data_IF_014853028041
#
_entry.id   IF_014853028041
#
_cell.length_a   1.000
_cell.length_b   1.000
_cell.length_c   1.000
_cell.angle_alpha   90.00
_cell.angle_beta   90.00
_cell.angle_gamma   90.00
#
_symmetry.space_group_name_H-M   'P 1'
#
loop_
_entity.id
_entity.type
_entity.pdbx_description
1 polymer ?
#
# COMPACT_ATOMS: atom_id res chain seq x y z
N UNK A 1 -6.63 28.79 9.96
CA UNK A 1 -6.51 27.16 10.45
C UNK A 1 -5.51 26.65 9.75
N UNK A 2 -4.15 26.54 9.98
CA UNK A 2 -3.32 25.56 9.59
C UNK A 2 -3.43 24.15 8.80
N UNK A 3 -3.69 24.28 7.53
CA UNK A 3 -3.98 22.71 6.71
C UNK A 3 -2.56 21.95 7.15
N UNK A 4 -2.50 21.56 8.12
CA UNK A 4 -1.95 21.00 8.78
C UNK A 4 -1.61 19.01 8.38
N UNK A 5 -1.46 18.85 6.55
CA UNK A 5 -1.34 17.86 5.40
C UNK A 5 -0.06 17.15 6.48
N UNK A 6 -0.37 15.50 6.75
CA UNK A 6 1.20 15.14 6.97
C UNK A 6 1.54 14.60 6.11
N UNK A 7 1.15 14.76 4.62
CA UNK A 7 2.08 14.75 3.65
C UNK A 7 1.65 15.70 2.38
N UNK A 8 2.76 17.03 2.72
CA UNK A 8 3.04 17.84 1.10
C UNK A 8 3.13 17.26 0.20
N UNK A 9 2.67 17.78 -1.38
CA UNK A 9 3.51 17.20 -2.39
C UNK A 9 5.48 17.26 -1.73
N UNK A 10 5.99 18.22 -1.01
CA UNK A 10 7.17 18.45 -0.72
C UNK A 10 7.42 17.32 0.19
N UNK A 11 6.79 16.53 1.25
CA UNK A 11 6.85 15.55 1.88
C UNK A 11 6.75 14.48 0.79
N UNK A 12 6.16 14.46 0.38
CA UNK A 12 5.92 13.42 -0.66
C UNK A 12 7.15 13.09 -1.64
N UNK A 13 7.89 14.35 -2.30
CA UNK A 13 9.03 13.88 -3.29
C UNK A 13 10.46 13.31 -1.96
N UNK A 14 9.99 13.80 -0.66
CA UNK A 14 11.41 13.56 0.58
C UNK A 14 11.20 12.17 0.43
N UNK A 15 10.28 11.98 0.68
CA UNK A 15 9.55 10.34 1.54
C UNK A 15 9.70 9.40 0.63
N UNK A 16 9.02 9.50 -0.74
CA UNK A 16 9.26 8.45 -2.09
C UNK A 16 10.84 8.94 -2.08
N UNK A 17 12.04 9.22 -2.07
CA UNK A 17 13.32 9.85 -1.85
C UNK A 17 14.14 8.74 -1.05
N UNK A 18 13.63 8.27 0.01
CA UNK A 18 13.98 7.94 1.16
C UNK A 18 13.24 6.04 1.59
N UNK A 19 12.41 5.78 0.93
CA UNK A 19 11.53 4.60 1.01
C UNK A 19 12.04 3.57 0.03
N UNK A 20 13.69 4.20 -0.86
CA UNK A 20 13.93 3.50 -2.15
C UNK A 20 14.18 1.74 -2.04
N UNK A 21 14.35 1.35 -0.79
CA UNK A 21 14.55 -0.17 -0.57
C UNK A 21 13.94 -0.51 0.93
N UNK A 22 13.67 0.51 1.82
CA UNK A 22 13.28 -0.28 3.27
C UNK A 22 11.89 -0.12 3.53
N UNK A 23 10.99 -0.82 4.15
CA UNK A 23 10.21 -0.42 5.27
C UNK A 23 10.31 0.70 5.99
N UNK A 24 9.78 1.57 5.51
CA UNK A 24 9.90 3.09 6.92
C UNK A 24 8.52 2.73 7.59
N UNK A 25 8.36 2.94 9.14
CA UNK A 25 7.81 3.27 9.97
C UNK A 25 7.74 4.45 10.55
N UNK A 26 6.35 5.69 9.75
CA UNK A 26 6.62 7.11 10.49
C UNK A 26 5.87 6.87 11.92
N UNK A 27 6.69 7.85 12.21
CA UNK A 27 5.79 8.62 13.73
C UNK A 27 4.83 9.61 13.47
N UNK A 28 3.83 8.87 13.08
CA UNK A 28 2.36 9.82 13.11
C UNK A 28 2.23 10.03 14.20
N UNK A 29 2.33 11.52 14.60
CA UNK A 29 1.95 12.40 16.14
C UNK A 29 0.18 12.88 15.87
N UNK A 30 -0.50 12.79 14.70
CA UNK A 30 -1.70 13.54 15.08
C UNK A 30 -2.50 11.57 14.26
N UNK A 31 -3.41 11.14 15.07
CA UNK A 31 -4.52 10.29 14.63
C UNK A 31 -5.42 10.93 13.55
N UNK A 32 -5.51 12.10 13.60
CA UNK A 32 -6.52 12.79 12.42
C UNK A 32 -5.95 12.50 11.56
N UNK A 33 -5.15 11.58 10.87
CA UNK A 33 -3.82 11.60 9.36
C UNK A 33 -4.32 10.29 9.00
N UNK A 34 -4.52 9.53 10.11
CA UNK A 34 -4.65 8.04 10.02
C UNK A 34 -6.12 8.12 9.81
N UNK A 35 -7.39 8.88 10.37
CA UNK A 35 -8.48 8.95 9.95
C UNK A 35 -9.34 9.48 8.56
N UNK A 36 -8.26 10.01 7.30
CA UNK A 36 -8.85 10.03 6.54
C UNK A 36 -7.89 8.78 5.49
N UNK A 37 -9.27 8.92 4.61
CA UNK A 37 -9.24 8.14 3.32
C UNK A 37 -7.78 8.36 2.74
N UNK A 38 -7.37 9.72 2.42
CA UNK A 38 -6.29 9.80 1.86
C UNK A 38 -5.04 9.47 2.34
N UNK A 39 -4.88 9.72 3.37
CA UNK A 39 -3.28 9.66 4.12
C UNK A 39 -3.43 8.19 4.44
N UNK A 40 -4.43 7.09 4.58
CA UNK A 40 -4.34 5.57 4.80
C UNK A 40 -3.91 5.20 2.79
N UNK A 41 -4.55 5.84 2.13
CA UNK A 41 -4.29 5.05 0.83
C UNK A 41 -2.43 5.62 0.57
N UNK A 42 -1.83 6.84 0.57
CA UNK A 42 -0.72 7.46 0.16
C UNK A 42 0.50 6.59 0.93
N UNK A 43 -0.12 6.15 2.37
CA UNK A 43 0.55 5.43 3.26
C UNK A 43 1.11 3.79 2.56
N UNK A 44 -0.44 3.66 2.41
CA UNK A 44 -0.18 2.32 1.80
C UNK A 44 0.98 2.30 0.26
N UNK A 45 0.54 3.09 -0.73
CA UNK A 45 1.58 2.71 -1.80
C UNK A 45 2.62 3.55 -1.77
N UNK A 46 2.80 4.59 -1.01
CA UNK A 46 4.31 4.50 -0.09
C UNK A 46 5.16 3.67 0.45
N UNK A 47 4.63 2.71 1.31
CA UNK A 47 5.38 1.62 1.88
C UNK A 47 5.84 1.95 3.19
N UNK A 48 4.57 2.88 3.74
CA UNK A 48 4.40 3.25 5.06
C UNK A 48 4.11 1.93 6.23
N UNK A 49 4.63 1.53 7.09
CA UNK A 49 4.32 0.63 8.02
C UNK A 49 3.60 1.41 9.11
N UNK A 50 2.23 1.46 9.08
CA UNK A 50 1.61 1.90 9.91
C UNK A 50 1.58 1.34 10.90
N UNK A 51 1.96 2.54 12.29
CA UNK A 51 2.26 2.60 13.73
C UNK A 51 1.27 3.09 14.62
N UNK A 52 0.62 2.82 15.14
CA UNK A 52 -0.26 3.37 15.86
C UNK A 52 0.72 3.50 17.47
N UNK A 53 0.50 4.91 18.00
CA UNK A 53 1.21 4.51 19.29
C UNK A 53 0.40 5.30 19.89
N UNK A 54 -0.20 4.22 21.11
CA UNK A 54 -1.05 4.33 22.28
C UNK A 54 -1.02 5.48 22.95
N UNK A 55 -0.04 6.46 23.34
CA UNK A 55 0.57 7.34 24.19
C UNK A 55 -0.66 8.74 23.09
N UNK A 56 -0.54 8.94 21.90
CA UNK A 56 -1.20 9.65 21.00
C UNK A 56 -2.60 9.45 21.22
N UNK A 57 -3.07 8.46 20.84
CA UNK A 57 -4.51 7.95 21.25
C UNK A 57 -5.17 8.34 23.14
N UNK A 58 -4.33 8.49 23.99
CA UNK A 58 -4.73 9.12 25.15
C UNK A 58 -4.89 10.83 25.14
N UNK A 59 -3.87 11.45 23.91
CA UNK A 59 -4.03 12.80 24.06
C UNK A 59 -4.93 13.12 23.36
N UNK A 60 -5.78 12.53 22.55
CA UNK A 60 -7.32 12.84 21.74
C UNK A 60 -8.11 12.14 22.75
N UNK A 61 -7.95 12.09 24.09
CA UNK A 61 -9.01 11.28 25.01
C UNK A 61 -9.41 10.00 24.77
N UNK A 62 -9.17 9.67 23.69
CA UNK A 62 -9.31 7.93 23.05
C UNK A 62 -8.49 7.03 23.82
N UNK A 63 -8.53 5.49 24.48
CA UNK A 63 -7.89 5.03 25.33
C UNK A 63 -7.99 3.48 24.43
N UNK A 64 -7.16 3.24 24.09
CA UNK A 64 -6.91 1.72 23.00
C UNK A 64 -6.79 0.81 24.32
N UNK A 65 -7.76 -0.03 24.08
CA UNK A 65 -7.82 -1.42 24.65
C UNK A 65 -7.41 -2.48 23.58
N UNK A 66 -6.71 -3.23 24.53
CA UNK A 66 -6.04 -4.26 24.19
C UNK A 66 -6.98 -5.55 24.57
N UNK A 67 -7.26 -6.23 23.12
CA UNK A 67 -7.66 -6.27 22.08
C UNK A 67 -8.01 -5.54 21.04
N UNK A 68 -7.25 -5.40 20.54
CA UNK A 68 -7.92 -4.47 19.31
C UNK A 68 -9.02 -4.02 18.63
N UNK A 69 -10.08 -3.80 18.88
CA UNK A 69 -11.62 -3.83 18.56
C UNK A 69 -11.25 -3.25 16.63
N UNK A 70 -11.26 -4.35 15.84
CA UNK A 70 -11.18 -4.15 13.75
C UNK A 70 -12.44 -3.35 13.64
N UNK A 71 -13.20 -3.31 15.02
CA UNK A 71 -14.53 -1.81 14.26
C UNK A 71 -14.72 -0.93 14.74
N UNK A 72 -13.41 -0.53 15.51
CA UNK A 72 -13.10 0.86 15.82
C UNK A 72 -12.48 1.44 14.86
N UNK A 73 -13.56 3.14 14.82
CA UNK A 73 -13.65 3.79 13.62
C UNK A 73 -12.36 4.83 13.45
N UNK A 74 -10.74 4.25 14.57
CA UNK A 74 -10.13 4.81 14.73
C UNK A 74 -9.31 3.75 13.72
N UNK A 75 -9.46 2.40 13.17
CA UNK A 75 -8.61 1.48 12.39
C UNK A 75 -9.25 1.56 10.88
N UNK A 76 -10.36 2.41 11.00
CA UNK A 76 -11.57 2.39 9.97
C UNK A 76 -10.37 2.45 8.49
N UNK A 77 -9.74 3.01 8.27
CA UNK A 77 -8.79 3.56 7.13
C UNK A 77 -7.38 2.79 7.28
N UNK A 78 -6.93 2.64 8.09
CA UNK A 78 -5.57 1.85 8.37
C UNK A 78 -5.81 0.37 8.08
N UNK A 79 -7.08 -0.12 8.59
CA UNK A 79 -7.37 -1.58 8.65
C UNK A 79 -7.43 -2.73 7.42
N UNK A 80 -7.79 -1.83 5.81
CA UNK A 80 -7.23 -2.38 4.48
C UNK A 80 -6.69 -2.19 4.39
N UNK A 81 -5.14 -1.35 4.91
CA UNK A 81 -3.68 -1.96 4.25
C UNK A 81 -3.21 -2.92 5.12
N UNK A 82 -3.21 -3.03 6.62
CA UNK A 82 -3.22 -3.96 7.23
C UNK A 82 -3.65 -5.68 6.70
N UNK A 83 -4.66 -5.55 6.39
CA UNK A 83 -5.36 -7.03 5.72
C UNK A 83 -4.34 -6.98 4.53
N UNK A 84 -3.74 -6.41 3.42
CA UNK A 84 -2.68 -6.68 2.57
C UNK A 84 -1.68 -7.24 3.20
N UNK A 85 -0.91 -6.07 4.09
CA UNK A 85 0.45 -6.51 4.59
C UNK A 85 0.42 -7.49 5.64
N UNK A 86 -0.77 -8.53 5.65
CA UNK A 86 -0.89 -9.95 6.03
C UNK A 86 -0.89 -11.27 5.55
N UNK A 87 -1.10 -10.59 4.42
CA UNK A 87 -0.76 -11.77 3.42
C UNK A 87 1.08 -12.07 3.35
N UNK A 88 2.05 -11.27 3.64
CA UNK A 88 3.30 -11.19 3.37
C UNK A 88 3.89 -11.26 4.66
N UNK A 89 4.87 -11.73 4.62
CA UNK A 89 5.79 -11.59 6.09
C UNK A 89 6.77 -9.84 5.21
N UNK A 90 6.46 -8.88 6.06
CA UNK A 90 7.02 -7.47 5.68
C UNK A 90 8.29 -7.11 6.60
N UNK A 91 8.55 -7.76 7.36
CA UNK A 91 10.16 -8.20 7.80
C UNK A 91 11.27 -8.27 6.84
N UNK A 92 10.87 -9.45 5.80
CA UNK A 92 11.80 -10.44 5.07
C UNK A 92 11.53 -9.79 3.23
N UNK A 93 10.16 -8.91 3.16
CA UNK A 93 10.12 -8.08 2.00
C UNK A 93 10.87 -7.10 1.64
N UNK A 94 11.49 -7.64 0.46
CA UNK A 94 12.18 -6.00 0.08
C UNK A 94 11.22 -5.10 -1.07
N UNK A 95 11.19 -4.17 -0.76
CA UNK A 95 10.11 -2.73 -0.96
C UNK A 95 10.53 -2.72 -2.40
N UNK A 96 10.19 -2.13 -3.88
CA UNK A 96 10.21 -1.62 -4.40
C UNK A 96 8.95 -0.47 -4.85
N UNK A 97 9.30 0.63 -5.32
CA UNK A 97 8.18 1.81 -5.10
C UNK A 97 8.27 2.08 -6.98
N UNK A 98 7.01 2.64 -7.20
CA UNK A 98 6.97 3.28 -8.47
C UNK A 98 7.27 4.80 -8.03
N UNK A 99 7.62 4.96 -9.58
CA UNK A 99 8.52 6.21 -10.64
C UNK A 99 9.20 6.92 -9.99
N UNK A 100 9.95 6.90 -8.31
CA UNK A 100 10.70 8.15 -7.80
C UNK A 100 11.73 7.42 -7.46
N UNK A 101 12.50 6.24 -7.86
CA UNK A 101 13.45 5.58 -7.82
C UNK A 101 14.43 5.05 -8.97
N UNK A 102 15.06 5.25 -9.20
CA UNK A 102 16.05 4.84 -9.82
C UNK A 102 15.66 3.46 -11.10
N UNK A 103 15.30 2.59 -10.65
CA UNK A 103 14.38 1.50 -10.99
C UNK A 103 13.53 1.02 -10.66
N UNK A 104 12.73 1.22 -12.76
CA UNK A 104 11.37 0.96 -12.54
C UNK A 104 10.93 -0.71 -12.18
N UNK A 105 10.30 -0.77 -11.26
CA UNK A 105 9.69 -2.08 -11.06
C UNK A 105 8.31 -2.27 -11.50
N UNK A 106 8.18 -1.08 -11.32
CA UNK A 106 6.58 -1.53 -12.14
C UNK A 106 6.60 0.09 -12.76
N UNK A 107 5.66 -0.07 -14.06
CA UNK A 107 4.98 0.78 -14.44
C UNK A 107 3.53 0.53 -14.27
N UNK A 108 2.81 1.41 -14.38
CA UNK A 108 1.46 1.98 -14.05
C UNK A 108 1.06 3.15 -15.77
N UNK A 109 -0.28 1.97 -16.32
CA UNK A 109 -1.14 2.81 -17.47
C UNK A 109 -1.74 4.10 -17.37
N UNK A 110 -1.91 4.20 -15.98
CA UNK A 110 -2.53 5.78 -15.37
C UNK A 110 -1.99 6.21 -14.27
N UNK A 111 -1.23 7.46 -14.47
CA UNK A 111 -0.16 8.14 -13.53
C UNK A 111 -1.23 7.99 -12.08
N UNK A 112 -2.60 8.52 -11.71
CA UNK A 112 -3.31 8.63 -10.59
C UNK A 112 -3.54 7.33 -10.20
N UNK A 113 -3.50 6.14 -10.51
CA UNK A 113 -3.03 5.01 -9.97
C UNK A 113 -1.78 4.37 -9.56
N UNK A 114 -1.17 4.84 -8.67
CA UNK A 114 0.32 4.20 -8.20
C UNK A 114 0.21 2.98 -7.74
N UNK A 115 1.42 1.93 -7.34
CA UNK A 115 1.33 1.04 -7.00
C UNK A 115 2.72 0.74 -6.20
N UNK A 116 2.98 -0.25 -5.58
CA UNK A 116 4.12 -0.69 -4.05
C UNK A 116 4.51 -2.06 -4.81
N UNK A 117 5.41 -2.26 -4.49
CA UNK A 117 5.72 -3.98 -4.72
C UNK A 117 6.63 -4.50 -3.53
N UNK A 118 6.23 -5.61 -2.53
CA UNK A 118 6.52 -6.66 -1.51
C UNK A 118 7.07 -7.63 -1.86
N UNK A 119 8.90 -7.36 -2.56
CA UNK A 119 8.97 -9.39 -2.55
C UNK A 119 9.61 -9.77 -1.31
N UNK A 120 8.72 -10.94 -0.87
CA UNK A 120 8.88 -11.56 0.31
C UNK A 120 10.41 -12.51 -0.18
N UNK A 121 10.07 -12.89 -1.53
CA UNK A 121 10.80 -14.44 -1.97
C UNK A 121 11.13 -14.14 -3.13
N UNK A 122 11.80 -14.94 -4.48
CA UNK A 122 11.88 -14.92 -5.55
C UNK A 122 10.26 -15.89 -5.77
N UNK A 123 9.78 -16.31 -4.88
CA UNK A 123 8.46 -17.52 -5.24
C UNK A 123 7.10 -16.64 -5.09
N UNK A 124 7.38 -15.30 -4.26
CA UNK A 124 6.47 -14.60 -3.32
C UNK A 124 6.08 -13.03 -3.57
N UNK A 125 5.08 -12.27 -4.33
CA UNK A 125 5.39 -10.97 -3.99
C UNK A 125 3.88 -10.32 -3.19
N UNK A 126 3.58 -9.20 -3.47
CA UNK A 126 2.26 -8.36 -2.94
C UNK A 126 2.83 -7.04 -3.59
N UNK A 127 1.90 -7.43 -4.69
CA UNK A 127 1.40 -5.70 -5.32
C UNK A 127 0.00 -4.86 -4.31
N UNK A 128 0.62 -3.91 -3.99
CA UNK A 128 -0.30 -2.89 -3.36
C UNK A 128 -0.83 -1.61 -4.31
N UNK A 129 -1.82 -1.65 -4.80
CA UNK A 129 -2.20 -0.57 -5.47
C UNK A 129 -3.15 0.76 -5.37
N UNK A 130 -3.32 1.85 -5.59
CA UNK A 130 -3.91 2.58 -4.61
C UNK A 130 -3.90 3.74 -6.08
N UNK A 131 -5.47 4.47 -5.52
CA UNK A 131 -5.98 5.60 -6.60
C UNK A 131 -5.86 6.94 -5.84
N UNK A 132 -5.08 7.93 -6.60
CA UNK A 132 -4.72 9.37 -5.73
C UNK A 132 -6.12 10.40 -6.61
N UNK A 133 -6.25 9.54 -7.67
CA UNK A 133 -7.56 10.60 -8.69
C UNK A 133 -8.56 10.78 -7.99
N UNK A 134 -9.82 11.88 -8.07
CA UNK A 134 -11.24 12.40 -7.74
C UNK A 134 -11.97 11.06 -8.51
N UNK A 135 -11.79 10.96 -10.05
CA UNK A 135 -12.74 9.79 -10.53
C UNK A 135 -12.53 8.58 -10.66
N UNK A 136 -13.17 7.82 -10.35
CA UNK A 136 -13.00 6.37 -10.39
C UNK A 136 -12.52 5.68 -11.13
N UNK A 137 -11.10 5.31 -11.10
CA UNK A 137 -10.27 5.03 -12.33
C UNK A 137 -9.26 3.41 -12.48
N UNK A 138 -9.25 2.74 -13.19
CA UNK A 138 -8.47 1.54 -13.37
C UNK A 138 -7.14 1.62 -14.04
N UNK A 139 -5.85 0.84 -13.67
CA UNK A 139 -4.68 0.96 -14.40
C UNK A 139 -4.38 -0.84 -15.06
N UNK A 140 -3.87 -0.95 -16.33
CA UNK A 140 -2.79 -2.13 -15.87
C UNK A 140 -1.40 -1.56 -15.67
N UNK A 141 -1.04 -2.58 -14.83
CA UNK A 141 0.40 -2.52 -14.17
C UNK A 141 1.18 -3.52 -14.70
N UNK A 142 1.93 -3.19 -15.14
CA UNK A 142 3.65 -3.91 -15.74
C UNK A 142 4.66 -4.00 -14.77
N UNK A 143 4.60 -5.29 -14.40
CA UNK A 143 5.90 -5.30 -14.17
C UNK A 143 7.37 -5.37 -14.24
N UNK A 144 8.31 -5.08 -13.85
CA UNK A 144 9.65 -4.92 -14.70
C UNK A 144 9.95 -6.78 -14.18
N UNK A 145 10.03 -7.76 -14.54
CA UNK A 145 10.37 -9.38 -14.57
C UNK A 145 11.86 -8.76 -14.00
N UNK A 146 12.49 -8.82 -14.86
CA UNK A 146 14.30 -8.50 -14.76
C UNK A 146 14.79 -8.05 -13.34
N UNK A 147 14.26 -7.18 -13.41
CA UNK A 147 14.26 -5.95 -11.91
C UNK A 147 14.06 -6.52 -10.19
N UNK A 148 12.79 -7.10 -10.42
CA UNK A 148 12.06 -8.19 -9.73
C UNK A 148 12.61 -9.81 -9.67
N UNK A 149 13.78 -10.10 -10.59
CA UNK A 149 14.20 -11.54 -10.55
C UNK A 149 12.98 -12.73 -10.82
N UNK A 150 12.23 -12.08 -11.37
CA UNK A 150 11.14 -12.92 -11.42
C UNK A 150 10.96 -14.33 -12.74
N UNK A 151 11.04 -15.42 -12.16
CA UNK A 151 11.81 -16.25 -13.93
C UNK A 151 10.92 -17.33 -14.25
N UNK A 152 9.61 -17.25 -13.70
CA UNK A 152 8.78 -18.30 -14.22
C UNK A 152 7.08 -18.09 -14.11
N UNK A 153 6.01 -18.67 -13.78
CA UNK A 153 4.75 -18.35 -13.82
C UNK A 153 4.64 -18.50 -12.80
N UNK A 154 3.70 -17.03 -12.20
CA UNK A 154 2.90 -16.86 -11.11
C UNK A 154 1.10 -16.83 -11.58
N UNK A 155 1.00 -17.90 -9.85
CA UNK A 155 -0.72 -18.15 -10.24
C UNK A 155 -0.70 -16.05 -9.60
N UNK A 156 -2.03 -15.46 -9.73
CA UNK A 156 -2.21 -13.86 -8.84
C UNK A 156 -3.28 -14.41 -8.49
N UNK A 157 -3.59 -13.87 -7.42
CA UNK A 157 -5.02 -13.53 -6.38
C UNK A 157 -5.38 -11.85 -6.20
N UNK A 158 -6.10 -11.36 -6.55
CA UNK A 158 -6.68 -10.08 -5.78
C UNK A 158 -7.28 -10.21 -4.78
N UNK A 159 -6.50 -9.49 -3.75
CA UNK A 159 -7.01 -8.94 -2.71
C UNK A 159 -7.91 -7.62 -2.41
N UNK A 160 -9.23 -7.83 -2.31
CA UNK A 160 -10.14 -6.39 -1.84
C UNK A 160 -9.68 -6.36 -0.28
N UNK A 161 -8.79 -5.02 -0.35
CA UNK A 161 -8.50 -4.70 1.16
C UNK A 161 -9.87 -4.29 1.63
N UNK A 162 -10.97 -3.89 1.80
CA UNK A 162 -12.09 -3.51 2.36
C UNK A 162 -12.73 -4.84 3.44
N UNK A 163 -12.33 -6.29 2.73
CA UNK A 163 -13.23 -7.35 3.28
C UNK A 163 -11.90 -8.52 3.38
N UNK A 164 -10.63 -8.27 2.79
CA UNK A 164 -9.45 -9.43 2.83
C UNK A 164 -10.33 -10.31 2.16
N UNK A 165 -11.10 -10.45 1.03
CA UNK A 165 -11.46 -11.56 0.38
C UNK A 165 -10.43 -11.79 -0.98
N UNK A 166 -9.68 -13.17 -1.37
CA UNK A 166 -9.12 -13.37 -2.50
C UNK A 166 -9.90 -13.72 -3.50
N UNK A 167 -9.37 -13.44 -4.58
CA UNK A 167 -10.36 -14.09 -5.57
C UNK A 167 -8.91 -13.94 -7.05
N UNK A 168 -9.05 -15.11 -7.67
CA UNK A 168 -8.03 -15.36 -8.63
C UNK A 168 -8.35 -14.59 -10.04
N UNK A 169 -7.15 -13.42 -10.79
CA UNK A 169 -7.16 -12.72 -11.41
C UNK A 169 -6.18 -13.47 -11.86
N UNK A 170 -6.08 -12.97 -13.44
CA UNK A 170 -5.69 -12.59 -14.71
C UNK A 170 -3.95 -12.29 -14.18
N UNK A 171 -3.09 -12.80 -14.82
CA UNK A 171 -1.76 -12.37 -14.74
C UNK A 171 -0.50 -12.91 -15.68
N UNK A 172 -0.74 -12.15 -16.55
CA UNK A 172 0.10 -12.70 -18.41
C UNK A 172 0.71 -11.76 -18.89
N UNK A 173 2.37 -12.00 -19.62
CA UNK A 173 3.07 -11.03 -19.77
C UNK A 173 3.43 -9.96 -18.59
N UNK A 174 3.71 -10.01 -17.52
CA UNK A 174 3.90 -9.22 -16.50
C UNK A 174 3.06 -7.97 -16.30
N UNK A 175 1.48 -8.50 -16.00
CA UNK A 175 1.03 -7.74 -16.39
C UNK A 175 -0.32 -8.24 -15.12
N UNK A 176 -0.99 -6.65 -14.59
CA UNK A 176 -2.20 -7.17 -13.47
C UNK A 176 -3.21 -5.85 -13.83
N UNK A 177 -4.06 -6.45 -13.51
CA UNK A 177 -5.33 -5.02 -14.49
C UNK A 177 -6.07 -4.41 -12.77
N UNK A 178 -5.73 -3.43 -12.63
CA UNK A 178 -6.95 -3.55 -11.22
C UNK A 178 -8.20 -2.87 -11.59
N UNK A 179 -8.99 -3.51 -10.43
CA UNK A 179 -10.36 -3.03 -10.37
C UNK A 179 -10.61 -1.66 -10.49
N UNK A 180 -11.95 -1.20 -10.69
CA UNK A 180 -11.96 0.54 -11.08
C UNK A 180 -12.02 0.90 -9.21
N UNK A 181 -10.80 1.88 -8.94
CA UNK A 181 -10.81 1.84 -8.35
C UNK A 181 -11.38 3.60 -7.50
N UNK A 182 -12.29 3.64 -6.51
CA UNK A 182 -12.26 5.08 -5.65
C UNK A 182 -12.06 5.99 -5.59
N UNK A 183 -11.82 6.93 -5.53
CA UNK A 183 -10.82 7.93 -4.94
C UNK A 183 -10.25 7.25 -3.37
N UNK A 184 -8.89 7.48 -2.85
CA UNK A 184 -8.35 6.80 -2.37
C UNK A 184 -8.55 5.11 -2.20
N UNK A 185 -8.76 4.71 -3.13
CA UNK A 185 -9.00 3.25 -2.70
C UNK A 185 -7.37 2.66 -3.06
N UNK A 186 -7.76 1.34 -2.50
CA UNK A 186 -6.48 0.49 -2.54
C UNK A 186 -7.30 -0.91 -2.72
N UNK A 187 -6.35 -2.15 -3.06
CA UNK A 187 -6.18 -3.18 -3.78
C UNK A 187 -5.01 -4.06 -3.64
N UNK A 188 -4.45 -5.30 -3.25
CA UNK A 188 -3.49 -6.13 -2.97
C UNK A 188 -3.61 -7.03 -4.54
N UNK A 189 -2.28 -7.22 -4.71
CA UNK A 189 -2.39 -8.17 -5.67
C UNK A 189 -1.14 -9.60 -5.02
N UNK A 190 -1.90 -10.56 -4.81
CA UNK A 190 -0.98 -11.54 -4.32
C UNK A 190 0.01 -12.52 -5.53
N UNK A 191 1.04 -12.78 -5.84
CA UNK A 191 1.48 -13.58 -6.85
C UNK A 191 2.20 -14.42 -6.25
N UNK A 192 2.06 -15.66 -6.47
CA UNK A 192 2.85 -17.12 -6.17
C UNK A 192 3.23 -17.96 -7.43
N UNK A 193 4.25 -18.24 -7.10
CA UNK A 193 4.91 -18.87 -8.08
C UNK A 193 4.23 -20.41 -8.41
N UNK A 194 4.08 -20.81 -9.35
CA UNK A 194 3.51 -21.74 -9.38
C UNK A 194 4.62 -23.47 -9.52
#
# INVERSE_FOLDING_TARGET
>A
GSDRRMFSDRDEAVYKGMLASSVCMPWTLDLPDYQNAEGAAKMAIWGFYPHLVTGIVARHGKEITYPIDPNDELYRFVLPYWRLLAKIDVEKAEVFNTPSVNVAALESSNPEVEALIYKESADRYLVVAGHLGTEPASAVLTLNADVLGMTSDYAAVRIDAATGNETPCDYEKDTLRTSSLPQWGIEGYLLTRQ
#
